data_IF_163659188622
#
_entry.id   IF_163659188622
#
_cell.length_a   1.000
_cell.length_b   1.000
_cell.length_c   1.000
_cell.angle_alpha   90.00
_cell.angle_beta   90.00
_cell.angle_gamma   90.00
#
_symmetry.space_group_name_H-M   'P 1'
#
loop_
_entity.id
_entity.type
_entity.pdbx_description
1 polymer ?
#
# COMPACT_ATOMS: atom_id res chain seq x y z
N UNK A 1 -48.79 21.07 -7.92
CA UNK A 1 -47.57 21.63 -8.08
C UNK A 1 -46.66 20.84 -8.53
N UNK A 2 -46.36 20.83 -9.64
CA UNK A 2 -45.95 19.28 -10.17
C UNK A 2 -44.41 19.58 -10.15
N UNK A 3 -43.57 19.58 -9.20
CA UNK A 3 -42.43 20.26 -9.11
C UNK A 3 -41.41 19.15 -8.53
N UNK A 4 -41.53 18.95 -7.44
CA UNK A 4 -41.39 17.90 -6.28
C UNK A 4 -40.54 16.38 -6.92
N UNK A 5 -40.91 16.15 -7.67
CA UNK A 5 -40.63 14.37 -7.57
C UNK A 5 -39.73 14.34 -9.24
N UNK A 6 -39.29 15.63 -10.13
CA UNK A 6 -38.43 15.24 -10.88
C UNK A 6 -36.98 15.58 -10.46
N UNK A 7 -36.15 16.25 -9.00
CA UNK A 7 -35.36 16.61 -8.69
C UNK A 7 -34.75 15.43 -7.69
N UNK A 8 -35.26 14.29 -7.28
CA UNK A 8 -34.77 13.58 -6.36
C UNK A 8 -34.81 12.08 -7.14
N UNK A 9 -34.70 12.19 -8.41
CA UNK A 9 -34.37 10.83 -9.17
C UNK A 9 -32.62 11.30 -10.37
N UNK A 10 -32.61 12.50 -10.32
CA UNK A 10 -31.45 13.15 -10.84
C UNK A 10 -30.13 13.30 -9.81
N UNK A 11 -30.18 13.06 -8.71
CA UNK A 11 -29.05 12.95 -7.94
C UNK A 11 -28.60 11.46 -8.04
N UNK A 12 -29.59 10.12 -7.94
CA UNK A 12 -29.11 8.80 -7.78
C UNK A 12 -27.95 8.34 -8.82
N UNK A 13 -28.49 8.65 -10.19
CA UNK A 13 -27.85 8.17 -11.14
C UNK A 13 -26.26 8.95 -11.43
N UNK A 14 -25.69 10.37 -10.26
CA UNK A 14 -24.70 10.58 -10.49
C UNK A 14 -23.82 10.41 -9.52
N UNK A 15 -23.46 9.67 -8.68
CA UNK A 15 -23.01 9.31 -7.47
C UNK A 15 -22.29 7.78 -7.51
N UNK A 16 -22.34 6.98 -8.92
CA UNK A 16 -21.61 5.98 -8.89
C UNK A 16 -20.23 6.76 -9.88
N UNK A 17 -19.47 7.01 -9.03
CA UNK A 17 -17.86 7.35 -10.02
C UNK A 17 -17.61 6.35 -10.07
N UNK A 18 -17.19 5.38 -10.67
CA UNK A 18 -16.82 3.78 -11.42
C UNK A 18 -15.67 4.17 -11.23
N UNK A 19 -14.48 3.37 -10.77
CA UNK A 19 -13.47 3.38 -10.66
C UNK A 19 -12.60 4.32 -10.52
N UNK A 20 -11.65 4.67 -9.24
CA UNK A 20 -10.52 5.03 -8.93
C UNK A 20 -9.78 4.20 -8.20
N UNK A 21 -9.43 3.33 -9.28
CA UNK A 21 -9.10 1.98 -8.74
C UNK A 21 -7.53 2.44 -8.43
N UNK A 22 -6.98 2.38 -7.15
CA UNK A 22 -5.30 2.57 -6.96
C UNK A 22 -4.81 1.78 -8.12
N UNK A 23 -3.36 2.00 -8.33
CA UNK A 23 -2.46 1.45 -9.64
C UNK A 23 -2.04 0.48 -8.61
N UNK A 24 -2.17 -0.69 -9.00
CA UNK A 24 -1.70 -2.10 -8.79
C UNK A 24 0.18 -2.43 -8.38
N UNK A 25 -0.07 -2.30 -7.25
CA UNK A 25 1.36 -2.22 -6.67
C UNK A 25 2.10 -3.65 -7.13
N UNK A 26 3.46 -3.42 -7.25
CA UNK A 26 4.34 -4.57 -7.51
C UNK A 26 4.76 -5.76 -6.62
N UNK A 27 3.91 -4.94 -5.60
CA UNK A 27 4.07 -6.07 -4.13
C UNK A 27 2.61 -5.62 -3.22
N UNK A 28 1.45 -7.03 -2.50
CA UNK A 28 0.50 -6.59 -2.08
C UNK A 28 0.87 -6.53 -0.88
N UNK A 29 1.19 -5.14 -0.26
CA UNK A 29 1.61 -5.16 0.87
C UNK A 29 0.85 -4.59 2.13
N UNK A 30 0.55 -4.93 3.54
CA UNK A 30 -0.44 -4.64 4.41
C UNK A 30 -0.16 -3.89 5.45
N UNK A 31 -0.36 -2.82 5.20
CA UNK A 31 -0.06 -1.96 6.72
C UNK A 31 -0.95 -2.05 7.64
N UNK A 32 -2.16 -2.96 7.72
CA UNK A 32 -2.49 -3.82 8.81
C UNK A 32 -1.67 -4.35 9.35
N UNK A 33 -1.16 -5.43 8.57
CA UNK A 33 -0.45 -6.59 9.28
C UNK A 33 0.49 -6.40 10.00
N UNK A 34 1.32 -5.13 9.29
CA UNK A 34 2.71 -4.97 10.07
C UNK A 34 2.43 -3.78 11.65
N UNK A 35 2.11 -2.58 10.66
CA UNK A 35 1.41 -1.81 11.74
C UNK A 35 0.37 -1.91 12.91
N UNK A 36 -0.68 -2.33 12.23
CA UNK A 36 -1.90 -2.23 13.31
C UNK A 36 -1.55 -3.74 13.78
N UNK A 37 -1.49 -4.61 13.13
CA UNK A 37 -1.60 -6.58 14.07
C UNK A 37 -0.20 -6.61 15.03
N UNK A 38 0.68 -6.14 14.48
CA UNK A 38 2.05 -6.34 14.96
C UNK A 38 3.02 -4.83 15.83
N UNK A 39 2.34 -4.08 15.76
CA UNK A 39 2.55 -2.92 16.49
C UNK A 39 3.75 -2.44 15.92
N UNK A 40 4.26 -2.35 15.07
CA UNK A 40 5.58 -2.03 13.76
C UNK A 40 5.74 -0.67 13.65
N UNK A 41 6.53 0.26 14.55
CA UNK A 41 6.49 1.37 14.42
C UNK A 41 6.84 2.53 12.83
N UNK A 42 5.48 3.01 12.47
CA UNK A 42 5.88 3.95 11.25
C UNK A 42 7.29 4.05 10.74
N UNK A 43 7.38 4.97 11.63
CA UNK A 43 9.45 5.21 11.42
C UNK A 43 10.34 4.01 11.45
N UNK A 44 9.80 2.75 11.73
CA UNK A 44 10.66 1.62 11.57
C UNK A 44 11.23 1.63 9.72
N UNK A 45 9.94 1.52 9.40
CA UNK A 45 10.07 1.65 7.77
C UNK A 45 10.47 3.03 7.21
N UNK A 46 9.71 3.83 7.39
CA UNK A 46 9.62 5.25 6.75
C UNK A 46 10.75 6.30 7.58
N UNK A 47 12.35 5.83 7.55
CA UNK A 47 12.68 6.37 8.46
C UNK A 47 13.23 8.12 8.36
N UNK A 48 12.75 8.60 7.26
CA UNK A 48 12.85 10.07 6.32
C UNK A 48 11.35 10.91 7.39
N UNK A 49 10.31 9.89 7.83
CA UNK A 49 9.60 10.89 7.94
C UNK A 49 9.85 12.13 8.81
N UNK A 50 10.47 12.03 9.48
CA UNK A 50 10.66 13.39 10.65
C UNK A 50 11.90 13.90 10.50
N UNK A 51 12.84 14.02 9.33
CA UNK A 51 13.79 14.32 9.02
C UNK A 51 13.60 15.20 7.48
N UNK A 52 12.79 15.03 6.55
CA UNK A 52 12.46 15.24 5.44
C UNK A 52 10.68 15.64 4.98
N UNK A 53 10.90 16.34 4.33
CA UNK A 53 9.53 16.76 3.80
C UNK A 53 8.81 15.36 3.35
N UNK A 54 9.55 14.16 2.62
CA UNK A 54 9.12 12.88 2.21
C UNK A 54 9.22 11.79 3.15
N UNK A 55 8.30 11.01 4.05
CA UNK A 55 8.87 9.82 4.51
C UNK A 55 9.73 8.85 3.77
N UNK A 56 9.96 8.98 2.83
CA UNK A 56 10.69 8.08 1.60
C UNK A 56 10.02 6.40 1.35
N UNK A 57 10.00 6.04 1.08
CA UNK A 57 9.68 4.21 0.68
C UNK A 57 10.68 3.39 1.40
N UNK A 58 10.86 2.37 2.12
CA UNK A 58 11.80 1.46 2.82
C UNK A 58 12.18 1.14 1.39
N UNK A 59 14.04 0.32 2.14
CA UNK A 59 14.69 0.08 0.59
C UNK A 59 14.15 -1.96 1.03
N UNK A 60 14.56 -2.44 0.25
CA UNK A 60 14.49 -4.04 0.37
C UNK A 60 14.76 -4.67 1.07
N UNK A 61 16.29 -4.18 1.64
CA UNK A 61 17.04 -4.21 3.14
C UNK A 61 15.52 -4.43 4.51
N UNK A 62 15.20 -3.61 4.69
CA UNK A 62 14.30 -2.92 5.45
C UNK A 62 13.05 -4.70 5.60
N UNK A 63 12.45 -4.83 4.39
CA UNK A 63 11.50 -6.14 4.36
C UNK A 63 12.04 -7.51 4.60
N UNK A 64 13.55 -7.60 3.88
CA UNK A 64 14.12 -8.62 4.61
C UNK A 64 14.88 -8.33 5.94
N UNK A 65 14.48 -7.78 6.95
CA UNK A 65 15.36 -7.46 7.99
C UNK A 65 14.81 -8.79 9.05
N UNK A 66 13.56 -8.91 8.34
CA UNK A 66 12.53 -9.80 9.56
C UNK A 66 11.75 -11.21 8.22
N UNK A 67 12.09 -11.15 7.11
CA UNK A 67 11.29 -12.24 6.25
C UNK A 67 12.48 -12.95 5.67
N UNK A 68 13.48 -12.71 5.95
CA UNK A 68 14.63 -14.06 6.22
C UNK A 68 14.00 -14.87 7.17
N UNK A 69 13.40 -15.07 8.09
CA UNK A 69 12.69 -16.03 9.20
C UNK A 69 11.20 -15.76 9.37
N UNK A 70 10.51 -15.41 8.54
CA UNK A 70 8.99 -14.73 8.79
C UNK A 70 7.92 -14.60 7.60
N UNK A 71 7.30 -15.97 7.30
CA UNK A 71 6.84 -15.94 6.10
C UNK A 71 7.71 -16.35 5.31
N UNK A 72 8.47 -16.82 5.33
CA UNK A 72 9.50 -17.16 4.11
C UNK A 72 8.51 -18.12 3.04
N UNK A 73 8.24 -18.72 3.39
CA UNK A 73 7.09 -19.55 2.32
C UNK A 73 6.05 -19.62 1.30
N UNK A 74 6.17 -17.81 2.28
CA UNK A 74 4.75 -16.97 1.46
C UNK A 74 5.21 -16.76 -0.42
N UNK A 75 4.59 -16.96 -1.33
CA UNK A 75 4.46 -16.20 -2.57
C UNK A 75 5.41 -14.87 -2.67
N UNK A 76 4.63 -14.36 -1.72
CA UNK A 76 4.38 -12.60 -1.75
C UNK A 76 6.25 -12.37 -1.03
N UNK A 77 6.81 -13.09 -0.31
CA UNK A 77 7.76 -12.82 0.03
C UNK A 77 9.00 -13.55 -0.77
N UNK A 78 8.75 -14.79 -1.26
CA UNK A 78 9.50 -14.90 -2.21
C UNK A 78 9.77 -14.10 -3.39
N UNK A 79 8.64 -13.15 -3.85
CA UNK A 79 9.13 -11.92 -4.90
C UNK A 79 9.60 -11.07 -4.46
N UNK A 80 9.89 -10.70 -2.94
CA UNK A 80 10.51 -9.80 -2.10
C UNK A 80 12.13 -10.15 -1.99
N UNK A 81 12.01 -11.44 -2.01
CA UNK A 81 13.51 -12.08 -2.05
C UNK A 81 14.37 -12.26 -2.95
N UNK A 82 13.71 -12.44 -4.42
CA UNK A 82 13.48 -12.19 -5.52
C UNK A 82 14.84 -10.72 -5.82
N UNK A 83 14.06 -9.15 -5.27
CA UNK A 83 14.21 -8.29 -5.17
C UNK A 83 15.64 -8.24 -4.42
N UNK A 84 15.66 -7.87 -3.25
CA UNK A 84 16.82 -8.56 -2.49
C UNK A 84 18.06 -9.37 -2.97
N UNK A 85 17.84 -10.41 -3.57
CA UNK A 85 18.98 -11.46 -4.53
C UNK A 85 19.60 -10.96 -5.58
N UNK A 86 18.71 -10.36 -6.28
CA UNK A 86 19.41 -9.14 -7.35
C UNK A 86 19.44 -7.95 -7.13
N UNK A 87 19.58 -7.24 -6.13
CA UNK A 87 19.93 -6.27 -5.34
C UNK A 87 18.83 -5.22 -6.14
N UNK A 88 18.37 -4.96 -6.57
CA UNK A 88 16.80 -4.37 -7.22
C UNK A 88 16.00 -3.70 -6.59
N UNK A 89 15.76 -2.40 -6.26
CA UNK A 89 14.68 -1.71 -5.85
C UNK A 89 13.34 -2.89 -6.32
N UNK A 90 12.41 -2.17 -5.46
CA UNK A 90 10.91 -2.64 -5.85
C UNK A 90 10.46 -1.45 -6.57
N UNK A 91 9.83 -1.71 -7.41
CA UNK A 91 9.54 -0.47 -8.43
C UNK A 91 8.51 0.14 -8.39
N UNK A 92 7.98 0.70 -6.87
CA UNK A 92 7.07 1.09 -6.23
C UNK A 92 6.43 2.05 -7.08
N UNK A 93 4.79 2.09 -7.60
CA UNK A 93 3.92 3.11 -8.25
C UNK A 93 3.75 4.19 -7.18
N UNK A 94 3.67 5.23 -7.39
CA UNK A 94 3.60 6.69 -6.64
C UNK A 94 2.59 7.27 -6.88
#
# INVERSE_FOLDING_TARGET
MIGICFGYFFNFLVTDNPQVSAPEQPIAFSHKIHAGDNDIPCQYCHTEARRSPSAGVPSVSKCMGCHTEVATESPLIRQVTEYWENKEPIPWIK
#
